data_IF_439823220847
#
_entry.id   IF_439823220847
#
_cell.length_a   1.000
_cell.length_b   1.000
_cell.length_c   1.000
_cell.angle_alpha   90.00
_cell.angle_beta   90.00
_cell.angle_gamma   90.00
#
_symmetry.space_group_name_H-M   'P 1'
#
loop_
_entity.id
_entity.type
_entity.pdbx_description
1 polymer ?
#
# COMPACT_ATOMS: atom_id res chain seq x y z
N UNK A 1 53.26 -20.66 -5.10
CA UNK A 1 52.43 -19.64 -4.06
C UNK A 1 50.73 -20.45 -4.67
N UNK A 2 50.16 -20.32 -4.03
CA UNK A 2 48.64 -20.61 -4.06
C UNK A 2 47.66 -19.74 -3.78
N UNK A 3 47.17 -18.59 -4.17
CA UNK A 3 46.57 -17.51 -4.18
C UNK A 3 44.96 -17.90 -3.96
N UNK A 4 44.96 -18.12 -2.17
CA UNK A 4 43.29 -18.59 -1.59
C UNK A 4 42.69 -17.73 -1.98
N UNK A 5 41.79 -17.57 -2.82
CA UNK A 5 40.12 -16.71 -3.04
C UNK A 5 39.75 -16.42 -1.44
N UNK A 6 39.22 -14.96 -1.19
CA UNK A 6 38.58 -14.77 -0.11
C UNK A 6 36.84 -14.96 -0.32
N UNK A 7 36.66 -16.10 1.02
CA UNK A 7 35.54 -16.36 0.76
C UNK A 7 34.67 -15.50 1.09
N UNK A 8 33.02 -15.33 -0.07
CA UNK A 8 32.51 -14.43 -0.05
C UNK A 8 31.78 -14.25 1.18
N UNK A 9 31.62 -13.34 2.36
CA UNK A 9 30.58 -13.41 3.44
C UNK A 9 29.56 -13.77 3.34
N UNK A 10 28.71 -14.53 3.76
CA UNK A 10 27.62 -15.66 3.61
C UNK A 10 26.88 -13.96 4.56
N UNK A 11 26.00 -13.17 3.38
CA UNK A 11 24.89 -12.13 4.20
C UNK A 11 23.75 -13.66 5.32
N UNK A 12 24.22 -12.70 5.96
CA UNK A 12 23.12 -13.29 7.04
C UNK A 12 21.74 -12.69 7.15
N UNK A 13 20.86 -13.25 6.06
CA UNK A 13 19.13 -13.39 5.54
C UNK A 13 18.82 -13.53 6.32
N UNK A 14 18.38 -12.37 7.16
CA UNK A 14 17.31 -12.15 8.18
C UNK A 14 16.06 -12.87 8.03
N UNK A 15 15.89 -13.89 8.58
CA UNK A 15 14.41 -14.93 9.07
C UNK A 15 13.51 -14.93 9.19
N UNK A 16 13.50 -13.34 9.92
CA UNK A 16 12.73 -12.76 10.21
C UNK A 16 11.32 -12.18 9.33
N UNK A 17 10.29 -12.52 9.13
CA UNK A 17 9.36 -12.03 8.22
C UNK A 17 8.80 -10.93 8.16
N UNK A 18 8.98 -10.12 7.12
CA UNK A 18 8.74 -8.56 7.12
C UNK A 18 7.35 -8.35 7.03
N UNK A 19 7.00 -7.37 7.95
CA UNK A 19 5.20 -6.84 7.79
C UNK A 19 5.01 -6.09 6.95
N UNK A 20 3.71 -6.50 6.33
CA UNK A 20 3.33 -6.23 5.41
C UNK A 20 1.53 -6.22 5.57
N UNK A 21 0.88 -4.76 5.60
CA UNK A 21 -0.44 -4.62 6.49
C UNK A 21 -1.12 -4.46 5.20
N UNK A 22 -2.25 -5.07 4.80
CA UNK A 22 -2.98 -4.76 3.58
C UNK A 22 -4.44 -4.64 4.05
N UNK A 23 -5.04 -3.13 3.67
CA UNK A 23 -6.60 -2.58 4.19
C UNK A 23 -7.06 -3.79 4.09
N UNK A 24 -8.14 -4.05 4.89
CA UNK A 24 -9.85 -4.97 5.01
C UNK A 24 -10.88 -4.39 4.49
N UNK A 25 -11.69 -4.50 3.36
CA UNK A 25 -12.75 -4.29 3.69
C UNK A 25 -13.65 -5.63 3.23
N UNK A 26 -14.93 -6.03 4.45
CA UNK A 26 -15.34 -7.20 3.78
C UNK A 26 -16.24 -7.21 2.45
N UNK A 27 -16.72 -5.92 2.02
CA UNK A 27 -17.30 -5.78 0.56
C UNK A 27 -16.35 -6.42 -0.77
N UNK A 28 -15.25 -5.99 -0.33
CA UNK A 28 -13.95 -6.61 -1.33
C UNK A 28 -13.00 -7.69 -0.56
N UNK A 29 -13.78 -8.64 0.10
CA UNK A 29 -12.87 -9.44 0.56
C UNK A 29 -11.58 -10.42 -0.68
N UNK A 30 -12.64 -10.67 -1.76
CA UNK A 30 -11.85 -11.38 -2.40
C UNK A 30 -10.60 -10.68 -3.30
N UNK A 31 -10.93 -8.92 -3.06
CA UNK A 31 -9.52 -8.21 -3.27
C UNK A 31 -8.52 -8.94 -2.60
N UNK A 32 -9.36 -8.80 -1.36
CA UNK A 32 -7.79 -8.76 -0.46
C UNK A 32 -7.02 -10.20 -0.72
N UNK A 33 -7.76 -11.26 -1.15
CA UNK A 33 -7.57 -12.65 -1.47
C UNK A 33 -6.54 -12.48 -2.45
N UNK A 34 -6.89 -11.86 -3.32
CA UNK A 34 -5.94 -11.67 -4.47
C UNK A 34 -4.99 -11.12 -4.27
N UNK A 35 -4.85 -9.79 -3.82
CA UNK A 35 -3.97 -9.00 -3.23
C UNK A 35 -3.21 -10.08 -2.20
N UNK A 36 -3.50 -10.29 -1.54
CA UNK A 36 -2.30 -11.19 -0.60
C UNK A 36 -1.62 -12.85 -1.22
N UNK A 37 -2.25 -13.29 -2.45
CA UNK A 37 -2.05 -14.19 -2.59
C UNK A 37 -0.75 -14.24 -3.58
N UNK A 38 -1.39 -12.58 -4.45
CA UNK A 38 -0.12 -12.41 -5.67
C UNK A 38 0.95 -12.01 -4.91
N UNK A 39 1.30 -11.03 -3.37
CA UNK A 39 2.21 -11.05 -2.69
C UNK A 39 3.08 -12.34 -2.47
N UNK A 40 2.38 -13.28 -1.64
CA UNK A 40 2.93 -14.86 -1.80
C UNK A 40 3.71 -14.92 -2.95
N UNK A 41 2.91 -15.28 -3.92
CA UNK A 41 3.62 -15.69 -4.97
C UNK A 41 4.93 -15.38 -5.36
N UNK A 42 5.10 -14.02 -5.61
CA UNK A 42 6.23 -13.40 -6.33
C UNK A 42 7.20 -13.08 -4.73
N UNK A 43 7.04 -12.93 -3.34
CA UNK A 43 7.66 -12.72 -2.56
C UNK A 43 9.04 -14.20 -2.70
N UNK A 44 10.36 -13.23 -2.55
CA UNK A 44 11.70 -14.21 -2.61
C UNK A 44 11.92 -13.95 -1.29
N UNK A 45 11.00 -13.42 -0.03
CA UNK A 45 11.25 -13.26 1.13
C UNK A 45 9.95 -13.93 2.16
N UNK A 46 10.26 -14.20 3.31
CA UNK A 46 8.76 -14.88 4.05
C UNK A 46 8.54 -13.29 4.92
N UNK A 47 6.87 -12.96 4.33
CA UNK A 47 6.36 -11.81 4.67
C UNK A 47 5.20 -12.59 6.00
N UNK A 48 4.96 -11.18 6.99
CA UNK A 48 3.94 -11.27 8.03
C UNK A 48 3.05 -10.44 7.35
N UNK A 49 2.15 -10.78 6.34
CA UNK A 49 1.07 -10.25 5.47
C UNK A 49 -0.34 -10.05 6.78
N UNK A 50 -1.03 -9.13 7.78
CA UNK A 50 -1.90 -8.84 8.01
C UNK A 50 -2.66 -7.99 7.27
N UNK A 51 -3.83 -8.29 7.55
CA UNK A 51 -5.27 -7.48 7.10
C UNK A 51 -5.75 -6.52 8.11
N UNK A 52 -5.63 -5.28 7.99
CA UNK A 52 -6.11 -4.15 8.87
C UNK A 52 -7.59 -4.07 8.99
N UNK A 53 -7.92 -4.94 9.74
CA UNK A 53 -9.28 -4.97 10.41
C UNK A 53 -10.35 -4.06 11.34
N UNK A 54 -11.12 -2.87 10.72
CA UNK A 54 -11.68 -2.28 11.69
C UNK A 54 -11.97 -3.11 13.09
N UNK A 55 -13.12 -3.67 12.29
CA UNK A 55 -13.24 -4.52 13.99
C UNK A 55 -13.08 -4.94 14.90
N UNK A 56 -11.88 -5.72 14.21
CA UNK A 56 -10.79 -6.30 15.50
C UNK A 56 -10.36 -5.21 15.54
N UNK A 57 -9.78 -3.81 15.29
CA UNK A 57 -9.28 -2.70 15.85
C UNK A 57 -10.28 -1.56 16.85
N UNK A 58 -11.81 -1.96 16.72
CA UNK A 58 -12.51 -1.61 17.61
C UNK A 58 -12.82 -2.38 18.84
N UNK A 59 -12.76 -3.93 18.54
CA UNK A 59 -13.13 -4.60 19.38
C UNK A 59 -11.33 -4.82 20.78
N UNK A 60 -10.16 -4.07 20.10
CA UNK A 60 -9.05 -4.16 20.94
C UNK A 60 -9.13 -2.46 21.77
N UNK A 61 -10.16 -1.67 21.51
CA UNK A 61 -10.29 -0.44 21.70
C UNK A 61 -8.94 0.73 21.09
N UNK A 62 -8.56 0.22 20.20
CA UNK A 62 -7.61 0.80 19.35
C UNK A 62 -8.34 1.71 18.55
N UNK A 63 -9.16 1.50 17.54
CA UNK A 63 -9.77 2.25 16.42
C UNK A 63 -11.49 2.56 17.22
N UNK A 64 -11.58 4.13 17.38
CA UNK A 64 -12.60 4.86 18.34
C UNK A 64 -13.30 5.60 17.74
N UNK A 65 -13.09 6.09 16.44
CA UNK A 65 -13.56 7.02 15.31
C UNK A 65 -15.08 6.54 15.18
N UNK A 66 -16.34 7.06 15.14
CA UNK A 66 -17.30 7.49 14.88
C UNK A 66 -17.73 6.77 12.93
N UNK A 67 -18.78 6.74 12.54
CA UNK A 67 -18.74 6.47 11.09
C UNK A 67 -18.44 8.03 10.38
N UNK A 68 -17.83 7.52 9.43
CA UNK A 68 -17.40 8.58 8.53
C UNK A 68 -18.46 8.36 7.19
N UNK A 69 -19.27 9.21 6.83
CA UNK A 69 -19.88 8.81 5.54
C UNK A 69 -18.93 9.11 4.19
N UNK A 70 -18.08 9.96 4.92
CA UNK A 70 -16.95 10.01 3.54
C UNK A 70 -15.96 9.32 3.32
N UNK A 71 -15.76 8.37 4.07
CA UNK A 71 -15.10 7.36 4.30
C UNK A 71 -15.64 5.95 2.95
N UNK A 72 -14.76 6.06 2.12
CA UNK A 72 -14.70 5.09 0.73
C UNK A 72 -14.61 3.50 1.14
N UNK A 73 -13.74 3.40 2.28
CA UNK A 73 -13.28 2.23 3.01
C UNK A 73 -13.38 1.92 4.28
N UNK A 74 -13.82 0.45 4.70
CA UNK A 74 -13.19 0.39 6.19
C UNK A 74 -11.45 1.03 6.82
N UNK A 75 -11.18 0.44 5.93
CA UNK A 75 -9.69 1.28 5.97
C UNK A 75 -8.67 2.14 5.83
N UNK A 76 -10.09 3.34 5.24
CA UNK A 76 -9.42 4.73 5.14
C UNK A 76 -8.45 5.39 6.13
N UNK A 77 -8.81 4.91 7.37
CA UNK A 77 -8.00 5.62 8.57
C UNK A 77 -7.05 4.53 9.40
N UNK A 78 -7.38 3.16 8.94
CA UNK A 78 -6.37 2.07 9.56
C UNK A 78 -5.59 1.86 9.18
N UNK A 79 -4.72 2.40 8.02
CA UNK A 79 -3.58 2.61 7.97
C UNK A 79 -2.63 3.26 8.26
N UNK A 80 -3.23 4.17 9.06
CA UNK A 80 -2.20 5.19 9.91
C UNK A 80 -1.97 4.58 11.61
N UNK A 81 -2.33 3.51 11.84
CA UNK A 81 -1.92 2.62 12.85
C UNK A 81 -1.13 1.58 12.64
N UNK A 82 -0.50 1.53 11.46
CA UNK A 82 1.12 0.80 10.31
C UNK A 82 2.32 1.21 11.95
N UNK A 83 2.60 2.44 12.14
CA UNK A 83 3.80 2.80 12.47
C UNK A 83 3.61 2.21 14.61
N UNK A 84 2.72 2.32 14.86
CA UNK A 84 2.03 1.65 16.20
C UNK A 84 1.58 0.19 16.44
N UNK A 85 1.20 0.06 15.48
CA UNK A 85 0.92 -1.39 15.63
C UNK A 85 2.18 -2.38 15.56
N UNK A 86 3.68 -2.22 14.84
CA UNK A 86 4.74 -2.04 14.88
C UNK A 86 5.68 -2.17 15.92
N UNK A 87 5.37 -1.61 16.63
CA UNK A 87 5.44 -0.88 18.19
C UNK A 87 6.89 0.04 17.61
N UNK A 88 6.33 0.63 16.37
CA UNK A 88 7.78 2.03 16.53
C UNK A 88 8.69 1.25 15.98
N UNK A 89 8.90 0.12 15.42
CA UNK A 89 10.00 -0.44 15.15
C UNK A 89 10.31 -0.91 13.22
N UNK A 90 11.29 -1.13 12.81
CA UNK A 90 11.78 -1.26 11.53
C UNK A 90 10.90 -0.77 10.58
N UNK A 91 10.50 -1.37 9.33
CA UNK A 91 9.63 -0.98 8.14
C UNK A 91 9.03 -1.59 7.97
N UNK A 92 8.01 -1.51 7.76
CA UNK A 92 6.53 -1.90 6.96
C UNK A 92 5.60 -1.97 5.65
N UNK A 93 5.45 -2.35 4.90
CA UNK A 93 4.33 -2.20 4.28
C UNK A 93 3.34 -1.68 4.67
N UNK A 94 2.42 -0.86 4.11
CA UNK A 94 0.96 -0.33 3.69
C UNK A 94 0.74 -0.73 2.29
N UNK A 95 -0.88 -1.14 1.80
CA UNK A 95 -1.15 -1.21 0.62
C UNK A 95 -2.81 -1.30 1.28
N UNK A 96 -3.85 -0.76 0.03
CA UNK A 96 -4.64 -1.02 -0.48
C UNK A 96 -5.58 -2.36 -0.72
N UNK A 97 -6.68 -2.83 -0.52
CA UNK A 97 -6.56 -3.95 -0.98
C UNK A 97 -7.05 -4.63 -2.55
N UNK A 98 -6.60 -3.65 -2.74
CA UNK A 98 -7.36 -3.40 -4.52
C UNK A 98 -6.04 -3.56 -5.42
N UNK A 99 -4.68 -4.18 -4.64
CA UNK A 99 -3.64 -4.35 -5.29
C UNK A 99 -3.82 -5.39 -5.97
N UNK A 100 -2.73 -5.72 -7.15
CA UNK A 100 -2.04 -6.54 -7.68
C UNK A 100 -1.29 -6.85 -7.52
N UNK A 101 -0.29 -7.68 -6.91
CA UNK A 101 1.31 -7.54 -6.73
C UNK A 101 2.12 -8.34 -8.07
N UNK A 102 2.80 -7.80 -8.87
CA UNK A 102 3.44 -8.72 -10.17
C UNK A 102 4.73 -8.72 -9.96
N UNK A 103 5.99 -7.98 -9.57
CA UNK A 103 7.29 -8.00 -8.94
C UNK A 103 6.72 -8.31 -7.89
N UNK A 104 8.23 -8.78 -7.40
CA UNK A 104 8.82 -9.47 -6.02
C UNK A 104 8.34 -8.04 -4.76
N UNK A 105 7.93 -8.28 -3.57
CA UNK A 105 8.12 -7.25 -2.58
C UNK A 105 9.76 -6.51 -2.29
N UNK A 106 10.12 -7.63 -2.08
CA UNK A 106 11.95 -7.72 -1.71
C UNK A 106 12.36 -6.64 -2.51
N UNK A 107 11.88 -6.00 -3.85
CA UNK A 107 12.82 -5.13 -4.52
C UNK A 107 12.79 -3.74 -4.37
N UNK A 108 10.90 -3.46 -3.87
CA UNK A 108 10.40 -2.59 -2.88
C UNK A 108 11.26 -2.20 -1.61
N UNK A 109 11.18 -3.40 -1.05
CA UNK A 109 12.06 -3.37 0.68
C UNK A 109 13.36 -2.85 0.52
N UNK A 110 14.04 -3.56 -0.40
CA UNK A 110 15.57 -2.88 -1.27
C UNK A 110 15.94 -1.45 -1.27
N UNK A 111 14.71 -0.55 -1.87
CA UNK A 111 14.72 1.08 -1.95
C UNK A 111 14.43 1.80 -0.76
N UNK A 112 14.07 1.19 0.62
CA UNK A 112 13.79 1.58 1.53
C UNK A 112 15.19 2.88 2.20
N UNK A 113 15.24 3.98 2.62
CA UNK A 113 16.18 4.99 2.75
C UNK A 113 15.51 5.28 3.98
N UNK A 114 16.79 5.40 5.10
CA UNK A 114 16.15 5.97 6.78
C UNK A 114 16.16 7.20 6.65
N UNK A 115 16.64 8.30 5.71
CA UNK A 115 16.49 9.72 5.79
C UNK A 115 15.00 9.96 5.78
N UNK A 116 13.73 8.76 5.21
CA UNK A 116 12.88 8.92 5.26
C UNK A 116 12.05 8.03 6.18
N UNK A 117 10.38 9.03 6.75
CA UNK A 117 10.05 8.56 7.67
C UNK A 117 8.89 7.89 6.97
N UNK A 118 8.52 7.93 5.74
CA UNK A 118 7.46 7.27 4.65
C UNK A 118 8.00 7.43 3.27
N UNK A 119 8.09 6.33 2.62
CA UNK A 119 8.23 6.37 0.82
C UNK A 119 6.86 6.39 0.60
N UNK A 120 6.21 6.40 -0.25
CA UNK A 120 5.22 6.31 -1.51
C UNK A 120 5.67 6.94 -3.01
N UNK A 121 4.61 6.34 -3.87
CA UNK A 121 4.58 6.57 -5.31
C UNK A 121 3.67 8.12 -4.98
N UNK A 122 4.90 9.32 -5.62
CA UNK A 122 4.42 10.53 -5.80
C UNK A 122 3.22 10.68 -6.94
N UNK A 123 2.01 10.85 -6.85
CA UNK A 123 0.93 10.91 -7.99
C UNK A 123 1.15 12.14 -8.35
N UNK A 124 1.28 12.71 -9.46
CA UNK A 124 0.71 14.36 -10.49
C UNK A 124 -0.33 13.75 -10.69
N UNK A 125 -1.03 14.12 -9.56
CA UNK A 125 -3.05 14.15 -10.25
C UNK A 125 -2.74 15.60 -10.74
N UNK A 126 -2.93 15.78 -11.98
CA UNK A 126 -3.36 16.88 -12.51
C UNK A 126 -4.58 16.81 -13.50
N UNK A 127 -6.26 17.27 -12.60
CA UNK A 127 -7.26 16.40 -13.67
C UNK A 127 -6.74 17.30 -15.18
N UNK A 128 -6.82 16.35 -15.92
CA UNK A 128 -7.07 16.78 -17.29
C UNK A 128 -8.28 17.74 -17.33
N UNK A 129 -8.42 18.90 -17.78
CA UNK A 129 -9.26 19.91 -18.29
C UNK A 129 -10.96 19.34 -18.96
N UNK A 130 -10.87 18.04 -19.27
CA UNK A 130 -12.16 17.44 -20.04
C UNK A 130 -12.91 17.02 -19.38
N UNK A 131 -13.20 17.30 -18.38
CA UNK A 131 -14.37 16.67 -17.85
C UNK A 131 -15.10 17.52 -16.44
N UNK A 132 -15.34 18.65 -16.88
CA UNK A 132 -15.97 19.68 -15.91
C UNK A 132 -17.55 19.74 -16.88
N UNK A 133 -18.64 18.77 -16.40
CA UNK A 133 -19.90 18.77 -17.10
C UNK A 133 -20.72 19.48 -16.05
N UNK A 134 -20.32 20.17 -14.77
CA UNK A 134 -21.22 20.97 -13.59
C UNK A 134 -20.54 21.56 -12.93
N UNK A 135 -19.91 22.60 -13.58
CA UNK A 135 -19.89 24.28 -13.01
C UNK A 135 -19.21 23.93 -11.11
N UNK A 136 -18.31 22.76 -10.54
CA UNK A 136 -18.26 22.63 -9.66
C UNK A 136 -16.49 22.92 -9.31
N UNK A 137 -15.80 24.39 -8.90
CA UNK A 137 -14.10 24.13 -9.14
C UNK A 137 -13.97 22.64 -7.75
N UNK A 138 -13.11 21.66 -8.93
CA UNK A 138 -12.44 20.43 -8.84
C UNK A 138 -11.51 21.22 -7.76
N UNK A 139 -11.25 21.49 -6.36
CA UNK A 139 -10.11 21.59 -5.56
C UNK A 139 -9.10 20.79 -5.96
N UNK A 140 -8.17 21.25 -6.53
CA UNK A 140 -6.90 20.30 -6.31
C UNK A 140 -6.74 19.52 -5.39
N UNK A 141 -6.61 17.87 -5.52
CA UNK A 141 -6.29 17.40 -3.94
C UNK A 141 -5.17 16.68 -4.07
N UNK A 142 -3.92 17.76 -3.17
CA UNK A 142 -2.67 17.36 -3.65
C UNK A 142 -2.40 15.85 -3.01
N UNK A 143 -1.70 15.65 -3.53
CA UNK A 143 -1.28 14.01 -2.41
C UNK A 143 -2.35 12.99 -2.49
N UNK A 144 -2.92 12.97 -4.02
CA UNK A 144 -4.57 11.86 -3.75
C UNK A 144 -3.48 10.65 -4.37
N UNK A 145 -3.94 9.85 -3.83
CA UNK A 145 -3.99 8.31 -3.56
C UNK A 145 -1.79 7.79 -2.98
N UNK A 146 -1.20 9.02 -2.60
CA UNK A 146 -0.22 8.94 -1.90
C UNK A 146 -0.36 7.67 -0.99
N UNK A 147 -1.22 7.93 -0.10
CA UNK A 147 -1.13 6.85 1.23
C UNK A 147 -2.48 5.26 0.69
N UNK A 148 -2.27 5.06 -0.62
CA UNK A 148 -3.10 3.97 -0.82
C UNK A 148 -2.15 2.59 -0.67
N UNK A 149 -0.38 3.20 -0.94
CA UNK A 149 0.36 2.18 -0.90
C UNK A 149 1.73 3.14 -0.07
N UNK A 150 2.06 2.64 1.23
CA UNK A 150 3.47 3.80 1.99
C UNK A 150 4.24 2.19 2.73
N UNK A 151 5.51 2.41 2.24
CA UNK A 151 6.64 1.91 2.59
C UNK A 151 6.94 2.97 3.89
N UNK A 152 6.04 2.82 5.13
CA UNK A 152 6.97 2.95 6.53
C UNK A 152 8.11 2.34 7.44
N UNK A 153 8.29 3.80 7.44
CA UNK A 153 9.31 3.43 8.54
C UNK A 153 9.18 3.86 9.93
N UNK A 154 8.94 2.60 10.67
CA UNK A 154 8.26 2.59 11.88
C UNK A 154 8.99 2.89 12.94
N UNK A 155 10.02 2.18 12.71
CA UNK A 155 11.17 3.07 13.61
C UNK A 155 11.77 4.46 13.75
N UNK A 156 11.31 5.63 12.68
CA UNK A 156 11.51 6.56 12.35
C UNK A 156 11.09 7.21 13.69
N UNK A 157 11.77 8.36 14.12
CA UNK A 157 11.28 9.21 15.15
C UNK A 157 9.94 10.11 14.60
N UNK A 158 9.78 10.59 12.99
CA UNK A 158 8.52 11.47 13.08
C UNK A 158 7.12 10.45 13.15
N UNK A 159 7.33 9.41 13.25
CA UNK A 159 6.45 8.61 12.96
C UNK A 159 5.82 8.27 14.17
N UNK A 160 6.44 8.64 15.94
CA UNK A 160 5.89 8.21 16.70
C UNK A 160 4.84 9.12 17.33
N UNK A 161 4.64 9.89 16.58
CA UNK A 161 2.57 11.29 17.05
C UNK A 161 1.96 10.23 16.42
N UNK A 162 1.85 9.43 15.58
CA UNK A 162 0.98 8.02 15.08
C UNK A 162 0.26 7.47 15.88
N UNK A 163 0.09 8.00 16.99
CA UNK A 163 -0.98 7.41 18.06
C UNK A 163 -2.06 6.58 17.48
N UNK A 164 -2.82 5.75 18.31
CA UNK A 164 -4.24 5.05 17.81
C UNK A 164 -5.28 6.76 18.27
N UNK A 165 -4.64 7.34 19.47
CA UNK A 165 -5.61 9.02 19.67
C UNK A 165 -5.57 9.72 18.48
N UNK A 166 -4.14 9.70 17.76
CA UNK A 166 -4.03 10.61 16.71
C UNK A 166 -4.97 9.86 15.24
N UNK A 167 -4.50 9.11 15.00
CA UNK A 167 -5.52 8.27 14.23
C UNK A 167 -6.86 8.54 14.66
N UNK A 168 -7.14 8.51 15.44
CA UNK A 168 -8.92 8.50 15.75
C UNK A 168 -9.68 9.94 15.74
N UNK A 169 -8.53 11.08 15.89
CA UNK A 169 -9.02 12.52 16.33
C UNK A 169 -8.75 13.46 14.71
N UNK A 170 -7.85 13.05 14.10
CA UNK A 170 -7.13 13.69 13.05
C UNK A 170 -7.94 13.75 11.85
N UNK A 171 -8.28 14.90 11.20
CA UNK A 171 -8.85 14.89 9.76
C UNK A 171 -8.44 13.76 8.70
N UNK A 172 -9.69 13.25 8.20
CA UNK A 172 -8.77 12.27 6.86
C UNK A 172 -7.97 13.52 5.96
N UNK A 173 -8.40 14.52 5.99
CA UNK A 173 -7.19 15.66 4.96
C UNK A 173 -5.98 15.51 5.50
N UNK A 174 -5.64 15.82 7.03
CA UNK A 174 -4.54 15.46 7.30
C UNK A 174 -3.81 14.70 7.00
N UNK A 175 -4.51 13.58 7.42
CA UNK A 175 -3.57 11.93 7.47
C UNK A 175 -3.28 11.52 6.05
N UNK A 176 -4.12 11.90 5.23
CA UNK A 176 -3.80 11.15 3.71
C UNK A 176 -2.94 12.13 3.43
N UNK A 177 -2.62 13.28 3.59
CA UNK A 177 -1.96 14.27 2.98
C UNK A 177 0.06 13.98 3.60
N UNK A 178 -0.63 12.93 4.70
CA UNK A 178 0.97 13.01 5.89
C UNK A 178 1.30 14.48 6.44
N UNK A 179 0.07 14.88 7.20
CA UNK A 179 0.32 16.57 7.58
C UNK A 179 1.23 16.27 8.64
N UNK A 180 1.51 15.37 9.69
CA UNK A 180 2.36 14.95 10.96
C UNK A 180 3.73 14.83 9.62
N UNK A 181 4.33 15.00 8.71
CA UNK A 181 5.43 14.84 8.20
C UNK A 181 5.84 15.99 7.61
N UNK A 182 7.26 16.52 7.33
CA UNK A 182 7.69 17.72 6.73
C UNK A 182 7.76 16.99 5.19
N UNK A 183 7.74 17.84 4.43
CA UNK A 183 7.52 17.12 2.94
C UNK A 183 8.91 16.34 2.65
N UNK A 184 10.47 16.82 3.43
CA UNK A 184 11.26 16.47 3.26
C UNK A 184 11.61 14.71 3.96
N UNK A 185 11.16 14.44 4.67
CA UNK A 185 10.37 12.90 5.34
C UNK A 185 9.92 12.43 4.98
N UNK A 186 9.43 12.78 3.19
CA UNK A 186 8.67 11.81 2.43
C UNK A 186 9.09 11.39 1.40
N UNK A 187 9.99 9.99 1.15
CA UNK A 187 10.31 9.65 0.03
C UNK A 187 9.46 9.26 -1.17
N UNK A 188 10.04 9.20 -2.42
CA UNK A 188 9.54 9.17 -3.40
C UNK A 188 9.96 7.66 -4.08
N UNK A 189 9.01 6.84 -4.31
CA UNK A 189 8.81 5.76 -4.75
C UNK A 189 9.24 5.85 -6.22
N UNK A 190 9.13 4.73 -7.30
CA UNK A 190 9.03 4.45 -8.50
C UNK A 190 7.25 4.30 -9.03
N UNK A 191 7.05 4.90 -10.16
CA UNK A 191 5.16 4.92 -10.44
C UNK A 191 4.84 3.17 -10.60
N UNK A 192 6.09 2.07 -10.99
CA UNK A 192 5.55 1.14 -11.32
C UNK A 192 5.50 0.36 -9.64
N UNK A 193 5.13 0.89 -8.60
CA UNK A 193 5.09 0.27 -7.47
C UNK A 193 3.67 0.37 -7.07
N UNK A 194 2.55 1.38 -7.65
CA UNK A 194 1.62 1.67 -7.55
C UNK A 194 0.97 2.74 -8.72
N UNK A 195 1.07 1.66 -9.29
CA UNK A 195 0.21 1.74 -10.97
C UNK A 195 -1.00 1.99 -11.11
N UNK A 196 -1.90 2.92 -11.63
CA UNK A 196 -2.91 3.45 -10.98
C UNK A 196 -4.03 2.92 -12.33
N UNK A 197 -4.51 1.78 -12.41
CA UNK A 197 -5.49 0.98 -13.50
C UNK A 197 -6.31 2.33 -13.70
N UNK A 198 -6.21 2.78 -15.30
CA UNK A 198 -7.02 3.55 -15.93
C UNK A 198 -6.68 4.90 -16.02
N UNK A 199 -5.33 5.14 -15.40
CA UNK A 199 -4.90 6.93 -14.78
C UNK A 199 -3.65 6.72 -15.60
N UNK A 200 -2.75 5.89 -15.02
CA UNK A 200 -1.55 5.56 -15.84
C UNK A 200 -1.07 4.92 -17.45
N UNK A 201 -0.19 5.62 -18.18
CA UNK A 201 0.17 5.04 -19.22
C UNK A 201 0.50 3.70 -18.87
N UNK A 202 0.49 2.44 -19.77
CA UNK A 202 0.87 1.37 -19.84
C UNK A 202 3.16 1.29 -20.05
N UNK A 203 3.16 0.38 -19.25
CA UNK A 203 4.61 0.28 -19.57
C UNK A 203 5.12 -0.18 -20.85
N UNK A 204 6.09 0.63 -21.78
CA UNK A 204 6.87 0.48 -23.28
C UNK A 204 6.95 -1.10 -22.72
N UNK A 205 7.57 -1.32 -21.88
CA UNK A 205 7.97 -2.79 -21.71
C UNK A 205 7.61 -3.58 -20.50
N UNK A 206 7.55 -4.41 -20.17
CA UNK A 206 6.78 -5.16 -19.06
C UNK A 206 5.40 -5.00 -18.98
N UNK A 207 5.62 -5.49 -17.71
CA UNK A 207 4.26 -5.06 -16.61
C UNK A 207 4.72 -4.34 -15.28
N UNK A 208 3.70 -3.22 -14.74
CA UNK A 208 4.33 -2.71 -13.69
C UNK A 208 4.47 -3.77 -12.40
N UNK A 209 5.25 -3.10 -11.34
CA UNK A 209 5.56 -3.87 -10.43
C UNK A 209 4.21 -4.42 -9.64
N UNK A 210 3.78 -3.54 -8.82
CA UNK A 210 2.13 -3.66 -8.58
C UNK A 210 1.24 -2.42 -9.60
N UNK A 211 -0.21 -3.05 -9.40
CA UNK A 211 -1.24 -2.58 -9.94
C UNK A 211 -2.08 -2.46 -8.50
N UNK A 212 -3.13 -1.06 -8.70
CA UNK A 212 -3.77 -0.58 -8.20
C UNK A 212 -5.55 -0.31 -8.97
N UNK A 213 -6.45 -0.48 -8.74
CA UNK A 213 -7.60 -0.94 -9.28
C UNK A 213 -8.57 0.30 -8.52
N UNK A 214 -7.94 1.66 -8.39
CA UNK A 214 -8.52 2.13 -7.40
C UNK A 214 -9.76 3.01 -7.79
N UNK A 215 -10.46 2.46 -9.10
CA UNK A 215 -11.94 3.01 -9.71
C UNK A 215 -12.83 1.15 -9.78
N UNK A 216 -12.28 0.42 -9.37
CA UNK A 216 -12.81 -0.97 -9.21
C UNK A 216 -11.87 -1.82 -10.24
N UNK A 217 -11.91 -3.18 -9.82
CA UNK A 217 -11.22 -3.85 -10.55
C UNK A 217 -12.49 -5.63 -11.24
N UNK A 218 -11.70 -6.44 -11.47
CA UNK A 218 -12.23 -7.40 -12.11
C UNK A 218 -13.28 -8.36 -11.29
N UNK A 219 -13.51 -8.00 -9.99
CA UNK A 219 -14.72 -8.66 -9.04
C UNK A 219 -15.78 -8.01 -9.07
N UNK A 220 -15.50 -7.02 -9.76
CA UNK A 220 -17.00 -6.12 -10.11
C UNK A 220 -17.39 -6.24 -11.41
N UNK A 221 -19.02 -6.80 -12.04
CA UNK A 221 -19.31 -7.02 -12.63
C UNK A 221 -18.96 -5.94 -14.01
N UNK A 222 -18.77 -4.62 -13.84
CA UNK A 222 -18.58 -3.43 -14.63
C UNK A 222 -17.42 -3.35 -14.56
N UNK A 223 -16.81 -3.80 -14.52
CA UNK A 223 -14.98 -3.74 -14.15
C UNK A 223 -13.83 -4.92 -14.96
N UNK A 224 -14.56 -5.97 -15.57
CA UNK A 224 -14.12 -7.31 -16.19
C UNK A 224 -13.08 -7.34 -17.43
N UNK A 225 -13.16 -5.81 -18.07
CA UNK A 225 -12.43 -5.64 -19.11
C UNK A 225 -11.32 -4.43 -18.61
N UNK A 226 -10.79 -4.32 -17.67
CA UNK A 226 -9.55 -3.03 -17.06
C UNK A 226 -8.57 -4.27 -17.52
N UNK A 227 -7.74 -2.99 -17.41
CA UNK A 227 -6.11 -3.26 -17.57
C UNK A 227 -5.17 -4.06 -16.78
N UNK A 228 -4.62 -5.75 -17.48
CA UNK A 228 -4.15 -6.80 -16.40
C UNK A 228 -5.65 -7.44 -15.91
N UNK A 229 -6.61 -7.48 -16.21
CA UNK A 229 -7.88 -8.23 -15.57
C UNK A 229 -7.17 -9.80 -15.76
N UNK A 230 -7.01 -10.33 -16.81
CA UNK A 230 -5.93 -11.54 -16.65
C UNK A 230 -5.33 -11.96 -15.88
N UNK A 231 -4.20 -11.08 -15.42
CA UNK A 231 -3.57 -11.50 -14.40
C UNK A 231 -4.36 -11.30 -13.01
N UNK A 232 -5.15 -11.03 -13.23
CA UNK A 232 -5.79 -10.91 -11.18
C UNK A 232 -6.43 -11.96 -11.36
N UNK A 233 -7.13 -12.42 -12.61
CA UNK A 233 -8.30 -13.50 -12.81
C UNK A 233 -7.86 -14.94 -12.50
N UNK A 234 -6.05 -14.90 -12.82
CA UNK A 234 -5.50 -15.85 -12.61
C UNK A 234 -4.73 -16.48 -11.26
N UNK A 235 -4.92 -15.04 -10.67
CA UNK A 235 -4.20 -15.23 -8.92
C UNK A 235 -5.75 -15.59 -8.55
N UNK A 236 -6.76 -15.10 -8.38
CA UNK A 236 -8.48 -15.60 -7.64
C UNK A 236 -8.36 -17.08 -7.89
N UNK A 237 -8.34 -17.89 -9.16
CA UNK A 237 -8.14 -19.55 -9.94
C UNK A 237 -7.29 -19.89 -9.09
N UNK A 238 -6.20 -19.53 -8.79
CA UNK A 238 -5.18 -19.65 -7.61
C UNK A 238 -5.55 -20.00 -6.37
N UNK A 239 -5.95 -18.86 -5.97
CA UNK A 239 -6.52 -18.75 -4.29
C UNK A 239 -7.70 -19.86 -4.77
N UNK A 240 -8.95 -20.18 -5.42
CA UNK A 240 -9.53 -20.57 -5.14
C UNK A 240 -9.49 -22.38 -5.61
N UNK A 241 -8.58 -22.92 -5.97
CA UNK A 241 -7.87 -24.08 -6.38
C UNK A 241 -7.16 -24.23 -5.00
N UNK A 242 -6.87 -23.61 -3.85
CA UNK A 242 -6.01 -23.85 -2.78
C UNK A 242 -6.95 -23.66 -1.26
N UNK A 243 -8.14 -23.54 -1.91
CA UNK A 243 -9.16 -24.08 -0.81
C UNK A 243 -9.52 -25.60 -0.41
#
# INVERSE_FOLDING_TARGET
VEMTRPLRSEQNVSTTAFPVYVGYDRREDIAYQVCRQSLIRNASRPLDIQPLIQDSLRAQGLYTRGVDPLASTDFTYTRFFVPYLSGYRGWAVFCDCDFLWLADIADLIASADDRFAAMCVHHDHRPSERHKMDGQQQTLYPRKNWSSMILFNCGHEANRVLTPDLANSESGKYLHRFGWLDDELTGALPETWNWLEGWNDKPKRGTPSAIHYTRGGPWFADWKDVDYADHWLREESAYRAGR
#
